data_IF_609840055150
#
_entry.id   IF_609840055150
#
_cell.length_a   1.000
_cell.length_b   1.000
_cell.length_c   1.000
_cell.angle_alpha   90.00
_cell.angle_beta   90.00
_cell.angle_gamma   90.00
#
_symmetry.space_group_name_H-M   'P 1'
#
loop_
_entity.id
_entity.type
_entity.pdbx_description
1 polymer ?
#
# COMPACT_ATOMS: atom_id res chain seq x y z
N UNK A 1 -55.91 -6.84 -7.23
CA UNK A 1 -55.21 -5.26 -8.32
C UNK A 1 -55.28 -4.52 -7.64
N UNK A 2 -53.66 -4.10 -7.45
CA UNK A 2 -53.27 -2.69 -7.14
C UNK A 2 -53.22 -2.22 -6.05
N UNK A 3 -52.39 -2.52 -4.79
CA UNK A 3 -52.18 -2.07 -3.85
C UNK A 3 -50.90 -0.48 -4.24
N UNK A 4 -52.12 0.60 -4.23
CA UNK A 4 -50.77 2.32 -4.24
C UNK A 4 -51.19 2.90 -3.18
N UNK A 5 -50.26 2.97 -2.73
CA UNK A 5 -49.80 4.26 -2.30
C UNK A 5 -50.37 4.82 -0.63
N UNK A 6 -49.46 5.03 0.45
CA UNK A 6 -48.90 6.31 1.13
C UNK A 6 -50.06 6.95 2.00
N UNK A 7 -50.10 7.10 3.33
CA UNK A 7 -50.33 8.12 3.71
C UNK A 7 -50.06 8.13 5.42
N UNK A 8 -48.39 7.76 5.83
CA UNK A 8 -48.14 9.34 6.49
C UNK A 8 -49.03 9.29 8.19
N UNK A 9 -48.22 8.83 8.77
CA UNK A 9 -48.73 9.59 10.68
C UNK A 9 -47.50 8.77 11.46
N UNK A 10 -46.59 8.08 10.94
CA UNK A 10 -45.57 7.65 12.01
C UNK A 10 -44.76 8.88 12.61
N UNK A 11 -45.80 9.94 13.78
CA UNK A 11 -45.17 10.71 15.02
C UNK A 11 -43.57 10.20 15.15
N UNK A 12 -43.05 11.66 15.19
CA UNK A 12 -41.24 12.04 15.65
C UNK A 12 -41.82 11.14 17.12
N UNK A 13 -40.14 10.23 17.09
CA UNK A 13 -39.81 10.61 18.39
C UNK A 13 -38.32 11.13 18.14
N UNK A 14 -37.82 12.14 18.73
CA UNK A 14 -36.57 12.39 18.83
C UNK A 14 -35.78 11.17 19.47
N UNK A 15 -34.91 10.90 18.77
CA UNK A 15 -33.68 10.01 19.20
C UNK A 15 -32.56 10.59 20.14
N UNK A 16 -32.64 11.37 20.82
CA UNK A 16 -31.45 11.82 21.67
C UNK A 16 -30.27 11.24 21.15
N UNK A 17 -29.65 11.08 20.55
CA UNK A 17 -28.29 9.89 19.90
C UNK A 17 -27.40 11.08 21.04
N UNK A 18 -27.09 10.31 22.25
CA UNK A 18 -25.80 10.11 23.08
C UNK A 18 -24.53 9.93 21.92
N UNK A 19 -24.10 11.15 21.63
CA UNK A 19 -23.07 11.55 20.96
C UNK A 19 -21.93 10.74 22.30
N UNK A 20 -21.37 9.79 22.38
CA UNK A 20 -20.50 8.89 22.88
C UNK A 20 -19.34 9.52 22.47
N UNK A 21 -18.57 10.51 21.99
CA UNK A 21 -17.33 11.06 21.33
C UNK A 21 -16.33 10.19 22.73
N UNK A 22 -16.05 8.60 22.18
CA UNK A 22 -15.31 8.14 22.70
C UNK A 22 -13.88 8.88 21.91
N UNK A 23 -12.95 9.70 22.21
CA UNK A 23 -11.84 10.05 21.46
C UNK A 23 -11.25 9.19 21.98
N UNK A 24 -11.05 7.86 21.15
CA UNK A 24 -10.11 6.96 21.00
C UNK A 24 -9.07 7.81 20.61
N UNK A 25 -8.18 7.70 21.45
CA UNK A 25 -6.94 8.18 20.86
C UNK A 25 -6.10 6.81 20.35
N UNK A 26 -6.40 6.93 18.74
CA UNK A 26 -5.48 6.01 17.84
C UNK A 26 -4.12 6.09 18.25
N UNK A 27 -3.77 5.78 18.69
CA UNK A 27 -2.06 5.27 18.33
C UNK A 27 -1.37 5.10 17.62
N UNK A 28 -0.26 6.39 16.88
CA UNK A 28 -0.34 5.79 15.18
C UNK A 28 0.88 4.98 15.33
N UNK A 29 0.55 3.74 14.18
CA UNK A 29 0.83 2.42 13.48
C UNK A 29 2.19 2.90 13.76
N UNK A 30 3.41 1.63 13.47
CA UNK A 30 4.58 2.37 13.37
C UNK A 30 5.09 2.88 12.35
N UNK A 31 4.23 2.25 11.16
CA UNK A 31 4.58 3.08 10.30
C UNK A 31 4.21 4.25 9.66
N UNK A 32 3.48 5.00 10.30
CA UNK A 32 2.54 6.33 10.30
C UNK A 32 3.88 7.11 11.52
N UNK A 33 3.50 6.66 12.78
CA UNK A 33 5.18 7.01 13.85
C UNK A 33 6.66 7.14 12.64
N UNK A 34 7.20 6.01 11.93
CA UNK A 34 7.99 6.37 11.31
C UNK A 34 7.88 6.84 10.05
N UNK A 35 6.76 7.76 9.40
CA UNK A 35 6.75 8.42 8.79
C UNK A 35 6.93 9.67 9.01
N UNK A 36 7.01 10.16 10.28
CA UNK A 36 6.99 11.52 11.41
C UNK A 36 5.56 12.48 11.03
N UNK A 37 4.27 11.44 10.44
CA UNK A 37 3.39 12.12 10.30
C UNK A 37 3.13 12.91 8.75
N UNK A 38 4.34 13.01 7.93
CA UNK A 38 3.81 12.64 6.69
C UNK A 38 2.64 11.81 6.11
N UNK A 39 1.31 12.41 6.02
CA UNK A 39 0.71 11.77 5.42
C UNK A 39 1.09 11.20 3.92
N UNK A 40 1.43 12.01 3.04
CA UNK A 40 1.74 11.48 1.85
C UNK A 40 2.74 10.56 1.78
N UNK A 41 3.42 10.41 2.66
CA UNK A 41 4.99 9.67 2.34
C UNK A 41 4.24 8.55 2.70
N UNK A 42 3.16 8.04 4.12
CA UNK A 42 2.67 6.66 4.50
C UNK A 42 2.23 6.75 3.70
N UNK A 43 1.02 7.41 2.80
CA UNK A 43 0.29 6.98 1.27
C UNK A 43 1.00 6.00 0.63
N UNK A 44 1.96 6.71 -0.08
CA UNK A 44 3.05 6.21 -0.51
C UNK A 44 4.00 4.84 -0.84
N UNK A 45 3.78 5.04 0.74
CA UNK A 45 4.96 3.39 1.58
C UNK A 45 4.02 2.56 1.64
N UNK A 46 2.93 3.00 2.41
CA UNK A 46 1.19 1.69 3.03
C UNK A 46 0.80 1.18 2.14
N UNK A 47 0.94 1.64 0.48
CA UNK A 47 0.48 0.64 -0.45
C UNK A 47 1.83 -0.25 -1.48
N UNK A 48 2.79 0.36 -1.61
CA UNK A 48 3.53 0.06 -2.25
C UNK A 48 5.21 -0.38 -1.33
N UNK A 49 5.11 -0.25 -0.44
CA UNK A 49 6.36 -1.35 0.44
C UNK A 49 5.95 -2.35 1.06
N UNK A 50 7.14 -3.68 0.65
CA UNK A 50 7.15 -4.53 1.69
C UNK A 50 7.82 -4.35 3.09
N UNK A 51 6.64 -5.04 3.91
CA UNK A 51 7.72 -5.08 5.42
C UNK A 51 8.96 -5.89 5.77
N UNK A 52 8.82 -7.13 4.94
CA UNK A 52 10.03 -8.13 5.12
C UNK A 52 9.81 -8.73 3.35
N UNK A 53 10.64 -7.70 2.30
CA UNK A 53 11.10 -8.24 1.14
C UNK A 53 12.08 -9.64 1.20
N UNK A 54 12.36 -9.49 2.21
CA UNK A 54 13.15 -10.65 1.95
C UNK A 54 12.22 -12.35 2.44
N UNK A 55 10.95 -12.51 2.64
CA UNK A 55 10.06 -13.48 2.46
C UNK A 55 9.79 -13.97 1.01
N UNK A 56 9.65 -12.83 -0.35
CA UNK A 56 9.83 -13.00 -1.54
C UNK A 56 11.16 -13.82 -2.11
N UNK A 57 10.83 -15.08 -2.37
CA UNK A 57 11.36 -16.41 -2.63
C UNK A 57 11.60 -15.94 -3.99
N UNK A 58 11.96 -14.94 -4.59
CA UNK A 58 12.21 -14.90 -5.93
C UNK A 58 13.34 -13.34 -6.17
N UNK A 59 14.05 -13.42 -7.18
CA UNK A 59 14.38 -12.36 -7.48
C UNK A 59 14.00 -11.69 -7.96
N UNK A 60 14.36 -9.99 -8.18
CA UNK A 60 13.39 -8.83 -8.84
C UNK A 60 13.49 -9.05 -10.06
N UNK A 61 14.65 -10.12 -10.76
CA UNK A 61 14.82 -10.11 -12.37
C UNK A 61 13.63 -11.40 -12.72
N UNK A 62 13.46 -12.13 -11.45
CA UNK A 62 12.24 -13.53 -11.97
C UNK A 62 10.74 -12.52 -11.84
N UNK A 63 10.69 -11.74 -11.18
CA UNK A 63 9.49 -11.18 -11.16
C UNK A 63 8.88 -10.22 -11.91
N UNK A 64 10.02 -9.49 -12.13
CA UNK A 64 9.96 -8.90 -13.60
C UNK A 64 9.92 -9.57 -15.48
N UNK A 65 10.75 -10.95 -15.08
CA UNK A 65 10.14 -11.84 -16.07
C UNK A 65 8.84 -12.80 -16.25
N UNK A 66 8.13 -12.56 -14.81
CA UNK A 66 7.02 -13.15 -14.81
C UNK A 66 5.67 -11.99 -15.15
N UNK A 67 6.14 -10.92 -14.50
CA UNK A 67 5.19 -9.79 -15.15
C UNK A 67 5.33 -9.65 -16.75
N UNK A 68 6.51 -8.97 -17.44
CA UNK A 68 6.17 -9.64 -18.41
C UNK A 68 5.18 -10.57 -19.34
N UNK A 69 5.77 -11.78 -18.86
CA UNK A 69 5.34 -13.08 -19.51
C UNK A 69 3.65 -12.63 -19.39
N UNK A 70 3.37 -12.14 -18.24
CA UNK A 70 2.11 -12.47 -18.00
C UNK A 70 0.56 -11.22 -19.21
N UNK A 71 1.74 -9.82 -19.32
CA UNK A 71 1.77 -8.88 -19.79
C UNK A 71 1.20 -9.22 -21.50
N UNK A 72 2.19 -10.52 -21.92
CA UNK A 72 2.72 -10.40 -23.25
C UNK A 72 1.23 -11.80 -23.65
N UNK A 73 0.91 -12.51 -22.44
CA UNK A 73 -0.07 -13.24 -22.27
C UNK A 73 -2.01 -12.93 -22.11
N UNK A 74 -1.89 -11.41 -22.24
CA UNK A 74 -2.75 -10.57 -21.71
C UNK A 74 -3.39 -10.55 -20.78
N UNK A 75 -2.93 -11.57 -19.80
CA UNK A 75 -3.45 -11.45 -18.33
C UNK A 75 -2.49 -10.64 -17.61
N UNK A 76 -4.11 -9.36 -17.50
CA UNK A 76 -3.63 -7.93 -17.33
C UNK A 76 -3.47 -8.14 -15.29
N UNK A 77 -4.20 -9.32 -15.14
CA UNK A 77 -4.44 -9.42 -13.69
C UNK A 77 -3.14 -9.59 -13.04
N UNK A 78 -2.47 -11.03 -13.72
CA UNK A 78 -1.11 -11.62 -13.09
C UNK A 78 0.02 -10.53 -13.75
N UNK A 79 -0.21 -9.83 -14.62
CA UNK A 79 0.41 -8.44 -14.98
C UNK A 79 0.85 -7.73 -13.58
N UNK A 80 -0.40 -7.02 -13.37
CA UNK A 80 -0.28 -6.28 -12.44
C UNK A 80 0.32 -6.46 -11.08
N UNK A 81 -0.06 -7.79 -10.67
CA UNK A 81 0.50 -8.40 -9.08
C UNK A 81 1.60 -8.59 -9.15
N UNK A 82 2.43 -8.82 -10.30
CA UNK A 82 3.82 -9.11 -10.53
C UNK A 82 4.60 -7.75 -10.63
N UNK A 83 4.09 -6.46 -11.23
CA UNK A 83 4.64 -5.87 -11.30
C UNK A 83 4.30 -5.01 -10.01
N UNK A 84 3.39 -4.97 -9.03
CA UNK A 84 3.24 -4.46 -7.87
C UNK A 84 4.38 -5.16 -7.30
N UNK A 85 4.58 -6.39 -6.71
CA UNK A 85 5.17 -7.03 -6.31
C UNK A 85 7.13 -6.65 -6.75
N UNK A 86 7.22 -6.48 -8.09
CA UNK A 86 8.58 -6.03 -8.26
C UNK A 86 9.05 -4.70 -7.53
N UNK A 87 7.83 -3.63 -8.03
CA UNK A 87 7.80 -2.30 -7.74
C UNK A 87 8.31 -2.22 -6.10
N UNK A 88 7.62 -3.28 -5.52
CA UNK A 88 8.00 -3.39 -3.81
C UNK A 88 9.77 -4.08 -3.45
N UNK A 89 9.54 -4.94 -4.65
CA UNK A 89 11.38 -5.72 -4.28
C UNK A 89 12.36 -4.56 -4.81
N UNK A 90 12.02 -3.28 -5.90
CA UNK A 90 12.89 -2.42 -6.54
C UNK A 90 12.79 -0.95 -5.07
N UNK A 91 11.56 -0.63 -4.09
CA UNK A 91 11.84 -0.41 -2.99
C UNK A 91 13.35 -0.55 -2.40
N UNK A 92 13.04 -2.02 -1.75
CA UNK A 92 14.20 -2.76 -0.98
C UNK A 92 15.52 -2.46 -1.71
N UNK A 93 15.43 -3.11 -3.34
CA UNK A 93 17.07 -2.63 -3.50
C UNK A 93 17.85 -0.74 -3.94
N UNK A 94 16.64 0.32 -3.36
CA UNK A 94 17.15 1.50 -3.54
C UNK A 94 16.93 2.06 -5.01
N UNK A 95 16.10 1.24 -5.60
CA UNK A 95 16.46 1.36 -7.28
C UNK A 95 15.08 2.75 -7.78
N UNK A 96 15.53 3.84 -7.51
CA UNK A 96 14.37 4.69 -7.75
C UNK A 96 13.50 4.73 -9.29
N UNK A 97 14.27 4.48 -10.26
CA UNK A 97 14.64 4.63 -11.48
C UNK A 97 13.64 3.11 -11.82
N UNK A 98 13.80 1.83 -11.31
CA UNK A 98 12.75 0.90 -11.20
C UNK A 98 11.44 1.18 -10.61
N UNK A 99 11.78 1.79 -10.02
CA UNK A 99 10.40 1.99 -8.94
C UNK A 99 9.43 2.78 -9.70
N UNK A 100 9.76 3.84 -10.15
CA UNK A 100 9.20 4.55 -11.64
C UNK A 100 8.77 3.81 -12.35
N UNK A 101 9.45 2.81 -13.19
CA UNK A 101 9.06 1.88 -14.08
C UNK A 101 7.97 0.99 -13.68
N UNK A 102 8.28 0.21 -12.76
CA UNK A 102 6.92 -1.07 -12.36
C UNK A 102 5.89 -0.03 -11.82
N UNK A 103 5.61 0.42 -11.07
CA UNK A 103 5.04 1.25 -10.18
C UNK A 103 3.97 1.58 -11.41
N UNK A 104 4.96 2.24 -12.36
CA UNK A 104 4.52 3.75 -13.35
C UNK A 104 3.19 2.07 -15.01
N UNK A 105 3.87 0.71 -14.61
CA UNK A 105 3.13 -0.15 -15.65
C UNK A 105 1.95 -0.72 -14.39
N UNK A 106 2.30 -0.94 -13.22
CA UNK A 106 0.93 -1.59 -12.56
C UNK A 106 0.36 -0.75 -12.15
N UNK A 107 0.04 1.01 -12.24
CA UNK A 107 -0.62 1.94 -12.41
C UNK A 107 -1.36 2.11 -13.93
N UNK A 108 -1.13 1.72 -14.89
CA UNK A 108 -1.36 1.89 -16.49
C UNK A 108 -2.39 0.57 -16.76
N UNK A 109 -2.11 -0.44 -15.68
CA UNK A 109 -2.88 -1.70 -16.09
C UNK A 109 -3.87 -1.74 -14.79
N UNK A 110 -3.53 -1.06 -13.97
CA UNK A 110 -5.56 -0.78 -13.04
C UNK A 110 -5.72 0.44 -12.83
N UNK A 111 -5.52 1.40 -13.67
CA UNK A 111 -6.06 2.58 -13.51
C UNK A 111 -6.13 3.40 -12.02
N UNK A 112 -4.71 2.73 -11.48
CA UNK A 112 -4.60 3.05 -9.79
C UNK A 112 -3.73 4.32 -10.13
N UNK A 113 -3.89 5.25 -9.27
CA UNK A 113 -2.74 6.74 -8.96
C UNK A 113 -2.55 6.01 -7.56
N UNK A 114 -0.50 6.31 -7.99
CA UNK A 114 0.13 5.57 -7.12
C UNK A 114 0.93 6.87 -6.49
N UNK A 115 0.72 7.04 -4.98
CA UNK A 115 1.47 8.66 -4.17
C UNK A 115 2.72 8.29 -4.32
N UNK A 116 3.37 7.34 -4.46
CA UNK A 116 4.91 6.87 -4.85
C UNK A 116 5.40 7.20 -6.12
N UNK A 117 4.14 7.34 -7.25
CA UNK A 117 5.26 8.36 -8.63
C UNK A 117 5.19 9.59 -8.70
N UNK A 118 4.65 10.39 -7.49
CA UNK A 118 5.02 11.76 -7.05
C UNK A 118 5.71 11.95 -6.61
N UNK A 119 6.33 11.12 -5.53
CA UNK A 119 7.31 11.61 -4.44
C UNK A 119 8.16 9.84 -4.64
N UNK A 120 9.14 9.72 -5.12
CA UNK A 120 9.81 7.93 -5.51
C UNK A 120 11.22 8.19 -5.07
N UNK A 121 11.92 9.08 -5.02
CA UNK A 121 12.95 9.31 -4.41
C UNK A 121 13.16 9.70 -3.15
N UNK A 122 12.32 10.23 -2.14
CA UNK A 122 11.53 10.54 -0.98
C UNK A 122 11.17 9.25 -0.67
N UNK A 123 10.14 8.40 -1.06
CA UNK A 123 9.67 6.83 -0.26
C UNK A 123 10.83 6.39 -0.44
N UNK A 124 11.57 6.05 -1.50
CA UNK A 124 12.49 4.72 -1.60
C UNK A 124 13.53 5.15 -0.84
N UNK A 125 14.04 6.64 -0.24
CA UNK A 125 15.37 6.92 0.74
C UNK A 125 14.19 6.42 2.15
N UNK A 126 12.87 6.78 2.38
CA UNK A 126 12.12 6.29 3.75
C UNK A 126 12.23 5.02 4.15
N UNK A 127 12.26 4.30 2.81
CA UNK A 127 11.79 3.13 3.04
C UNK A 127 13.12 2.32 3.01
N UNK A 128 14.40 2.92 2.55
CA UNK A 128 15.82 2.59 2.92
C UNK A 128 15.70 2.51 4.86
N UNK A 129 15.59 3.23 5.21
CA UNK A 129 16.15 3.80 6.40
C UNK A 129 15.07 2.85 7.80
N UNK A 130 13.91 2.40 7.13
CA UNK A 130 13.30 1.36 7.70
C UNK A 130 13.63 -0.08 7.61
N UNK A 131 14.67 -0.39 6.32
CA UNK A 131 14.52 -1.56 6.26
C UNK A 131 16.13 -1.67 6.85
N UNK A 132 17.02 -0.90 7.09
CA UNK A 132 17.89 -0.72 8.07
C UNK A 132 17.92 -0.81 9.45
N UNK A 133 16.89 -0.19 9.95
CA UNK A 133 16.45 0.18 11.10
C UNK A 133 15.99 -1.58 11.62
N UNK A 134 15.12 -2.31 10.97
CA UNK A 134 13.98 -3.00 11.53
C UNK A 134 14.54 -4.49 10.49
N UNK A 135 15.18 -4.58 9.59
CA UNK A 135 15.73 -5.84 9.17
C UNK A 135 17.40 -5.98 9.41
N UNK A 136 18.00 -4.96 9.71
CA UNK A 136 19.23 -5.52 10.34
C UNK A 136 19.10 -6.01 11.70
N UNK A 137 18.17 -4.97 12.61
CA UNK A 137 17.97 -5.40 14.01
C UNK A 137 17.46 -7.21 14.04
N UNK A 138 16.79 -7.56 13.06
CA UNK A 138 16.49 -8.78 13.28
C UNK A 138 17.17 -9.94 12.89
N UNK A 139 18.50 -9.26 12.37
CA UNK A 139 19.25 -10.17 12.29
C UNK A 139 20.39 -10.76 13.45
N UNK A 140 20.85 -9.23 14.21
CA UNK A 140 21.38 -9.06 15.49
C UNK A 140 20.69 -10.06 16.77
N UNK A 141 19.48 -10.50 16.90
CA UNK A 141 18.34 -11.24 17.82
C UNK A 141 18.56 -12.48 17.40
N UNK A 142 18.97 -12.89 16.58
CA UNK A 142 18.67 -14.25 15.55
C UNK A 142 20.39 -15.39 16.20
N UNK A 143 21.07 -14.21 16.28
CA UNK A 143 22.49 -14.38 16.33
C UNK A 143 23.32 -14.67 17.89
N UNK A 144 21.91 -14.18 18.56
CA UNK A 144 22.39 -14.79 19.91
C UNK A 144 21.48 -15.55 20.80
#
# INVERSE_FOLDING_TARGET
>A
MRILDKLSSFRKRKKEEVVVEVEEKIEPTELEKFCKNDLELYEALKDTMLLDPRKVDMSLKDVISKAKKAEKEKNNLMASIWYKIAGGLAIYEGDVSKVKELFGKYAKLTGKNLKILEMPDKAVKKAQEYYEKYLKMKQKEKVT
#
